data_IF_235713319408
#
_entry.id   IF_235713319408
#
_cell.length_a   1.000
_cell.length_b   1.000
_cell.length_c   1.000
_cell.angle_alpha   90.00
_cell.angle_beta   90.00
_cell.angle_gamma   90.00
#
_symmetry.space_group_name_H-M   'P 1'
#
loop_
_entity.id
_entity.type
_entity.pdbx_description
1 polymer ?
#
# COMPACT_ATOMS: atom_id res chain seq x y z
N UNK A 1 -4.50 17.53 -2.87
CA UNK A 1 -3.54 16.92 -2.91
C UNK A 1 -3.57 15.66 -2.16
N UNK A 2 -2.81 14.56 -2.56
CA UNK A 2 -2.76 13.54 -1.51
C UNK A 2 -2.30 13.37 -0.83
N UNK A 3 -2.00 12.94 0.82
CA UNK A 3 -0.90 12.85 1.63
C UNK A 3 -1.23 11.30 1.86
N UNK A 4 0.04 10.61 2.55
CA UNK A 4 0.14 9.35 2.57
C UNK A 4 1.05 9.19 4.14
N UNK A 5 0.71 8.75 4.74
CA UNK A 5 1.85 8.37 6.21
C UNK A 5 3.12 7.79 5.68
N UNK A 6 3.93 7.68 6.74
CA UNK A 6 4.73 6.64 6.23
C UNK A 6 5.11 5.06 6.29
N UNK A 7 3.86 4.56 7.16
CA UNK A 7 4.21 3.24 6.52
C UNK A 7 2.89 2.73 5.78
N UNK A 8 2.22 3.84 4.92
CA UNK A 8 1.39 3.79 3.76
C UNK A 8 2.51 3.77 2.50
N UNK A 9 3.27 4.47 2.40
CA UNK A 9 4.68 4.81 1.71
C UNK A 9 5.07 3.23 1.60
N UNK A 10 5.57 2.83 2.62
CA UNK A 10 6.68 1.84 2.84
C UNK A 10 5.60 0.50 2.19
N UNK A 11 4.28 0.62 2.15
CA UNK A 11 3.32 -0.70 2.07
C UNK A 11 3.36 -0.56 0.72
N UNK A 12 3.35 0.24 -0.07
CA UNK A 12 3.03 0.57 -0.99
C UNK A 12 4.40 0.55 -2.02
N UNK A 13 5.58 0.84 -1.52
CA UNK A 13 6.75 0.26 -2.29
C UNK A 13 7.00 -1.48 -1.70
N UNK A 14 6.59 -2.05 -0.56
CA UNK A 14 6.99 -3.28 -0.69
C UNK A 14 6.02 -4.34 -1.63
N UNK A 15 4.61 -3.63 -1.76
CA UNK A 15 3.62 -4.10 -2.85
C UNK A 15 4.30 -4.06 -4.13
N UNK A 16 4.98 -2.92 -4.48
CA UNK A 16 5.91 -2.94 -5.89
C UNK A 16 6.70 -3.97 -5.94
N UNK A 17 7.16 -4.14 -4.55
CA UNK A 17 8.32 -4.87 -4.74
C UNK A 17 7.75 -6.57 -5.07
N UNK A 18 6.57 -7.01 -4.62
CA UNK A 18 6.23 -8.19 -4.97
C UNK A 18 5.47 -9.22 -3.81
N UNK A 19 5.40 -7.69 -2.61
CA UNK A 19 5.27 -8.33 -1.23
C UNK A 19 4.16 -8.73 -0.86
N UNK A 20 3.73 -9.41 -0.16
CA UNK A 20 1.98 -9.44 0.15
C UNK A 20 1.76 -9.44 1.39
N UNK A 21 0.42 -9.29 1.70
CA UNK A 21 -0.05 -8.83 3.11
C UNK A 21 1.07 -9.07 4.53
N UNK A 22 0.87 -10.61 4.55
CA UNK A 22 0.80 -11.28 5.58
C UNK A 22 2.69 -10.79 5.83
N UNK A 23 3.74 -10.50 4.81
CA UNK A 23 4.98 -9.71 5.04
C UNK A 23 5.00 -8.65 5.82
N UNK A 24 3.75 -7.97 5.21
CA UNK A 24 3.68 -6.62 6.26
C UNK A 24 2.89 -6.59 7.19
N UNK A 25 2.08 -7.42 7.59
CA UNK A 25 2.03 -7.66 9.19
C UNK A 25 3.13 -8.45 10.00
N UNK A 26 4.42 -8.76 10.00
CA UNK A 26 4.99 -9.16 10.97
C UNK A 26 5.68 -8.20 11.21
N UNK A 27 6.01 -7.18 10.77
CA UNK A 27 6.85 -6.20 11.61
C UNK A 27 6.18 -5.51 12.33
N UNK A 28 4.42 -5.57 12.50
CA UNK A 28 3.62 -4.32 13.12
C UNK A 28 3.15 -5.55 13.97
N UNK A 29 3.45 -6.67 14.14
CA UNK A 29 2.63 -7.91 15.09
C UNK A 29 1.10 -7.40 14.89
N UNK A 30 0.40 -7.69 13.89
CA UNK A 30 -0.78 -6.84 13.87
C UNK A 30 -1.10 -8.37 13.00
N UNK A 31 -2.57 -9.18 12.49
CA UNK A 31 -3.19 -9.49 11.58
C UNK A 31 -2.91 -9.08 10.29
N UNK A 32 -2.89 -10.18 9.70
CA UNK A 32 -3.09 -10.04 8.07
C UNK A 32 -4.11 -9.36 7.26
N UNK A 33 -5.15 -9.91 8.45
CA UNK A 33 -6.65 -9.61 7.99
C UNK A 33 -6.62 -8.17 8.27
N UNK A 34 -6.03 -7.28 9.07
CA UNK A 34 -5.76 -5.79 9.71
C UNK A 34 -4.65 -4.82 8.36
N UNK A 35 -3.78 -5.84 7.92
CA UNK A 35 -2.85 -5.36 7.11
C UNK A 35 -4.12 -4.86 5.58
N UNK A 36 -4.85 -5.83 5.12
CA UNK A 36 -5.78 -6.36 4.17
C UNK A 36 -6.75 -4.89 4.22
N UNK A 37 -7.22 -4.82 5.70
CA UNK A 37 -8.19 -3.60 5.84
C UNK A 37 -7.52 -2.19 5.59
N UNK A 38 -6.54 -2.34 5.89
CA UNK A 38 -5.93 -1.13 5.39
C UNK A 38 -5.38 -0.85 4.16
N UNK A 39 -5.06 -1.62 4.01
CA UNK A 39 -4.34 -1.39 2.48
C UNK A 39 -5.82 -1.08 1.87
N UNK A 40 -7.09 -1.68 1.54
CA UNK A 40 -8.34 -1.32 1.35
C UNK A 40 -8.26 -0.30 1.39
N UNK A 41 -8.31 0.44 2.61
CA UNK A 41 -8.42 1.70 2.73
C UNK A 41 -7.69 2.94 1.87
N UNK A 42 -6.52 2.63 2.00
CA UNK A 42 -5.26 3.24 1.02
C UNK A 42 -5.79 3.19 -0.48
N UNK A 43 -6.21 2.30 -0.66
CA UNK A 43 -6.68 1.76 -2.56
C UNK A 43 -7.63 2.58 -2.98
N UNK A 44 -8.76 2.57 -1.41
CA UNK A 44 -9.63 3.32 -2.26
C UNK A 44 -9.53 5.12 -2.32
N UNK A 45 -8.62 5.74 -1.24
CA UNK A 45 -8.17 7.17 -1.66
C UNK A 45 -7.30 7.11 -2.81
N UNK A 46 -6.75 6.21 -3.47
CA UNK A 46 -5.80 6.48 -4.65
C UNK A 46 -7.12 6.11 -5.94
N UNK A 47 -7.65 5.95 -5.78
CA UNK A 47 -8.70 5.55 -6.43
C UNK A 47 -8.51 4.10 -7.57
N UNK A 48 -8.11 3.10 -6.60
CA UNK A 48 -7.63 1.81 -7.03
C UNK A 48 -8.82 0.88 -7.02
N UNK A 49 -8.76 -0.28 -8.00
CA UNK A 49 -9.58 -0.66 -7.48
C UNK A 49 -8.39 -2.07 -7.28
N UNK A 50 -7.34 -2.68 -7.54
CA UNK A 50 -6.47 -3.73 -6.85
C UNK A 50 -5.19 -3.40 -6.43
N UNK A 51 -4.63 -3.74 -6.33
CA UNK A 51 -2.93 -3.57 -6.10
C UNK A 51 -2.30 -2.86 -7.39
N UNK A 52 -2.22 -3.81 -8.50
CA UNK A 52 -1.74 -3.21 -9.71
C UNK A 52 -2.05 -1.60 -10.07
N UNK A 53 -3.67 -1.07 -10.21
CA UNK A 53 -3.61 -0.08 -10.11
C UNK A 53 -3.23 0.72 -9.02
N UNK A 54 -2.83 0.36 -7.48
CA UNK A 54 -2.75 1.08 -6.88
C UNK A 54 -1.00 1.43 -6.67
N UNK A 55 -0.67 0.50 -7.13
CA UNK A 55 1.28 0.83 -7.22
C UNK A 55 1.15 1.81 -8.90
N UNK A 56 0.01 1.23 -10.07
CA UNK A 56 0.22 2.66 -10.95
C UNK A 56 -0.22 4.09 -10.39
N UNK A 57 -0.83 4.28 -9.72
CA UNK A 57 -1.22 5.24 -9.52
C UNK A 57 -0.39 5.98 -8.29
N UNK A 58 -0.10 5.11 -7.40
CA UNK A 58 1.32 6.14 -6.79
C UNK A 58 2.67 6.49 -7.55
N UNK A 59 2.58 5.68 -8.47
CA UNK A 59 3.75 6.53 -9.68
C UNK A 59 3.54 7.13 -10.06
N UNK A 60 2.31 7.61 -10.53
CA UNK A 60 2.19 8.97 -11.02
C UNK A 60 1.81 10.26 -10.61
N UNK A 61 1.56 10.02 -8.70
CA UNK A 61 1.41 11.00 -7.50
C UNK A 61 2.33 11.31 -7.07
N UNK A 62 3.41 10.87 -7.80
CA UNK A 62 4.85 10.81 -6.97
C UNK A 62 5.55 10.50 -5.81
N UNK A 63 4.27 9.28 -5.49
CA UNK A 63 4.32 8.43 -4.28
C UNK A 63 5.90 7.59 -3.87
N UNK A 64 5.79 7.22 -4.89
CA UNK A 64 7.01 5.98 -5.51
C UNK A 64 7.93 6.21 -6.55
N UNK A 65 9.01 5.68 -6.23
CA UNK A 65 10.28 6.06 -7.01
C UNK A 65 10.72 4.90 -8.05
N UNK A 66 11.22 4.85 -9.51
CA UNK A 66 11.49 3.68 -9.94
C UNK A 66 12.76 3.41 -9.66
#
# INVERSE_FOLDING_TARGET
MLSITPWERSALQALAEGKGPGELAVPLSISEREIELRLATLFARLGAANRTEAIAAAFRRGLLHA
#
